data_IF_448251833369
#
_entry.id   IF_448251833369
#
_cell.length_a   1.000
_cell.length_b   1.000
_cell.length_c   1.000
_cell.angle_alpha   90.00
_cell.angle_beta   90.00
_cell.angle_gamma   90.00
#
_symmetry.space_group_name_H-M   'P 1'
#
loop_
_entity.id
_entity.type
_entity.pdbx_description
1 polymer ?
#
# COMPACT_ATOMS: atom_id res chain seq x y z
N UNK A 1 -21.16 -18.27 -31.27
CA UNK A 1 -20.48 -17.23 -30.72
C UNK A 1 -20.95 -17.51 -29.28
N UNK A 2 -22.33 -17.75 -28.62
CA UNK A 2 -22.89 -17.99 -27.51
C UNK A 2 -22.06 -19.12 -26.82
N UNK A 3 -21.43 -20.51 -27.24
CA UNK A 3 -21.23 -21.58 -26.31
C UNK A 3 -19.86 -20.96 -25.69
N UNK A 4 -19.26 -19.83 -26.19
CA UNK A 4 -17.50 -19.84 -25.54
C UNK A 4 -17.83 -18.78 -23.93
N UNK A 5 -19.32 -17.70 -24.60
CA UNK A 5 -19.71 -17.15 -23.07
C UNK A 5 -19.81 -18.33 -22.16
N UNK A 6 -20.65 -19.05 -22.68
CA UNK A 6 -21.13 -20.41 -21.41
C UNK A 6 -19.75 -20.79 -20.77
N UNK A 7 -18.93 -21.35 -21.46
CA UNK A 7 -17.69 -22.38 -20.99
C UNK A 7 -17.14 -21.39 -19.56
N UNK A 8 -16.75 -19.87 -20.07
CA UNK A 8 -16.12 -18.95 -19.35
C UNK A 8 -17.37 -18.75 -17.68
N UNK A 9 -18.20 -18.75 -17.93
CA UNK A 9 -19.37 -18.92 -17.02
C UNK A 9 -19.07 -19.93 -16.09
N UNK A 10 -19.53 -21.27 -16.72
CA UNK A 10 -19.29 -22.40 -15.82
C UNK A 10 -17.84 -22.59 -14.87
N UNK A 11 -16.55 -21.84 -15.42
CA UNK A 11 -15.57 -22.45 -14.38
C UNK A 11 -15.15 -20.83 -13.73
N UNK A 12 -15.76 -19.72 -14.14
CA UNK A 12 -16.18 -19.17 -13.12
C UNK A 12 -17.62 -19.11 -11.77
N UNK A 13 -18.53 -19.86 -12.21
CA UNK A 13 -19.31 -20.19 -11.50
C UNK A 13 -19.22 -20.27 -9.80
N UNK A 14 -18.16 -21.02 -9.33
CA UNK A 14 -17.92 -20.97 -7.95
C UNK A 14 -17.25 -19.97 -7.58
N UNK A 15 -16.66 -18.81 -8.15
CA UNK A 15 -16.49 -17.57 -8.15
C UNK A 15 -17.66 -16.46 -8.00
N UNK A 16 -18.57 -16.85 -8.76
CA UNK A 16 -19.85 -16.26 -8.65
C UNK A 16 -20.75 -16.82 -7.84
N UNK A 17 -20.90 -17.89 -7.31
CA UNK A 17 -21.24 -18.00 -6.07
C UNK A 17 -20.96 -18.02 -4.65
N UNK A 18 -19.33 -18.22 -4.87
CA UNK A 18 -19.25 -17.07 -3.70
C UNK A 18 -18.65 -15.92 -3.25
N UNK A 19 -18.87 -14.78 -4.55
CA UNK A 19 -19.22 -13.70 -4.30
C UNK A 19 -20.73 -13.21 -4.68
N UNK A 20 -21.41 -13.66 -5.15
CA UNK A 20 -22.89 -13.61 -5.83
C UNK A 20 -24.05 -14.28 -4.34
N UNK A 21 -23.05 -14.93 -3.82
CA UNK A 21 -24.06 -15.04 -2.79
C UNK A 21 -24.49 -14.52 -0.93
N UNK A 22 -22.86 -13.88 -1.22
CA UNK A 22 -23.08 -13.15 -0.12
C UNK A 22 -22.36 -11.65 -0.18
N UNK A 23 -22.98 -10.58 0.70
CA UNK A 23 -22.53 -9.32 0.39
C UNK A 23 -21.16 -9.43 1.37
N UNK A 24 -20.65 -10.14 1.76
CA UNK A 24 -18.98 -10.41 2.45
C UNK A 24 -18.21 -11.03 1.38
N UNK A 25 -18.72 -11.43 0.00
CA UNK A 25 -17.74 -11.75 -0.89
C UNK A 25 -17.23 -10.54 -1.80
N UNK A 26 -18.67 -10.07 -2.35
CA UNK A 26 -18.68 -8.66 -3.47
C UNK A 26 -17.65 -7.46 -2.21
N UNK A 27 -17.76 -7.35 -0.66
CA UNK A 27 -16.75 -6.68 -0.29
C UNK A 27 -15.26 -6.71 -0.45
N UNK A 28 -15.30 -7.96 -0.41
CA UNK A 28 -14.12 -8.80 -0.54
C UNK A 28 -13.03 -8.13 -1.53
N UNK A 29 -13.77 -8.47 -2.85
CA UNK A 29 -14.07 -8.22 -4.23
C UNK A 29 -13.51 -7.28 -4.65
N UNK A 30 -14.30 -5.76 -4.02
CA UNK A 30 -14.38 -4.73 -4.20
C UNK A 30 -12.96 -3.96 -3.45
N UNK A 31 -12.47 -4.67 -2.16
CA UNK A 31 -11.42 -4.08 -1.54
C UNK A 31 -9.77 -4.83 -2.40
N UNK A 32 -10.04 -6.44 -2.54
CA UNK A 32 -8.94 -6.45 -3.00
C UNK A 32 -8.62 -6.05 -4.50
N UNK A 33 -9.56 -5.54 -5.49
CA UNK A 33 -9.02 -5.34 -6.51
C UNK A 33 -8.85 -3.83 -6.79
N UNK A 34 -10.11 -2.86 -5.88
CA UNK A 34 -9.82 -1.18 -6.21
C UNK A 34 -9.43 -0.55 -4.59
N UNK A 35 -9.51 -1.29 -3.62
CA UNK A 35 -9.14 -0.43 -2.44
C UNK A 35 -8.15 -0.69 -1.67
N UNK A 36 -7.52 -1.96 -2.16
CA UNK A 36 -5.68 -2.39 -2.00
C UNK A 36 -4.87 -1.27 -2.84
N UNK A 37 -5.44 -1.47 -4.40
CA UNK A 37 -4.76 -0.29 -4.97
C UNK A 37 -4.76 1.05 -4.86
N UNK A 38 -5.56 1.49 -4.55
CA UNK A 38 -6.17 2.63 -3.73
C UNK A 38 -5.20 3.25 -2.35
N UNK A 39 -5.20 2.15 -1.79
CA UNK A 39 -4.56 2.33 -0.43
C UNK A 39 -2.86 2.32 -1.02
N UNK A 40 -2.40 1.69 -1.78
CA UNK A 40 -0.80 1.43 -2.06
C UNK A 40 -0.67 2.67 -3.11
N UNK A 41 -1.68 2.96 -3.92
CA UNK A 41 -1.40 4.79 -4.50
C UNK A 41 -1.00 5.69 -3.39
N UNK A 42 -1.81 5.64 -2.27
CA UNK A 42 -1.73 7.15 -1.30
C UNK A 42 -0.47 6.65 -0.44
N UNK A 43 -0.43 5.60 -0.25
CA UNK A 43 1.49 5.06 0.23
C UNK A 43 1.76 5.32 -0.40
N UNK A 44 2.55 5.59 -1.54
CA UNK A 44 3.11 5.98 -2.52
C UNK A 44 3.27 7.89 -2.80
N UNK A 45 2.21 7.92 -2.98
CA UNK A 45 2.53 9.93 -3.00
C UNK A 45 3.08 10.48 -1.82
N UNK A 46 2.23 9.46 -0.45
CA UNK A 46 2.96 10.15 0.92
C UNK A 46 4.49 9.53 1.21
N UNK A 47 5.31 8.94 0.12
CA UNK A 47 6.37 8.68 0.37
C UNK A 47 6.99 9.50 -0.70
N UNK A 48 6.25 10.20 -1.62
CA UNK A 48 6.69 11.26 -2.67
C UNK A 48 7.54 10.37 -3.89
N UNK A 49 6.81 9.38 -3.84
CA UNK A 49 7.40 8.17 -5.09
C UNK A 49 5.80 8.34 -6.19
N UNK A 50 6.03 8.38 -7.53
CA UNK A 50 5.59 8.43 -8.62
C UNK A 50 4.24 7.00 -8.28
N UNK A 51 3.19 7.44 -8.04
CA UNK A 51 2.37 6.29 -8.54
C UNK A 51 2.45 5.30 -9.52
N UNK A 52 2.49 4.07 -9.89
CA UNK A 52 1.76 3.22 -11.07
C UNK A 52 0.68 3.58 -11.52
N UNK A 53 0.49 3.15 -12.86
CA UNK A 53 -1.30 3.46 -13.15
C UNK A 53 -2.02 3.13 -13.00
N UNK A 54 -2.86 3.51 -11.86
CA UNK A 54 -3.84 2.26 -11.48
C UNK A 54 -5.39 2.62 -12.22
N UNK A 55 -5.04 3.04 -13.54
CA UNK A 55 -5.92 3.34 -14.78
C UNK A 55 -6.02 1.55 -15.16
N UNK A 56 -4.98 0.90 -14.47
CA UNK A 56 -4.47 -0.55 -15.40
C UNK A 56 -5.25 -1.17 -15.28
N UNK A 57 -5.96 -1.98 -14.03
CA UNK A 57 -7.05 -2.86 -13.70
C UNK A 57 -8.12 -3.17 -14.53
N UNK A 58 -8.10 -1.89 -15.12
CA UNK A 58 -9.32 -1.64 -16.18
C UNK A 58 -9.18 -1.63 -18.30
N UNK A 59 -8.15 -2.26 -17.96
CA UNK A 59 -7.69 -1.71 -19.52
C UNK A 59 -7.28 -2.98 -19.93
N UNK A 60 -7.87 -3.95 -19.32
CA UNK A 60 -8.37 -5.52 -19.70
C UNK A 60 -10.16 -5.66 -19.60
N UNK A 61 -10.69 -5.40 -20.67
CA UNK A 61 -12.29 -5.61 -19.85
C UNK A 61 -12.39 -7.14 -19.44
N UNK A 62 -12.47 -7.05 -17.86
CA UNK A 62 -12.36 -8.20 -17.09
C UNK A 62 -13.89 -8.64 -17.10
N UNK A 63 -13.89 -9.73 -18.06
CA UNK A 63 -15.33 -10.44 -17.73
C UNK A 63 -16.24 -11.13 -16.40
N UNK A 64 -15.40 -10.54 -15.48
CA UNK A 64 -15.60 -10.84 -14.23
C UNK A 64 -16.35 -9.53 -13.71
N UNK A 65 -15.61 -8.40 -13.72
CA UNK A 65 -16.80 -7.24 -13.53
C UNK A 65 -18.27 -7.21 -14.28
N UNK A 66 -18.15 -7.25 -15.66
CA UNK A 66 -19.01 -7.62 -16.54
C UNK A 66 -20.24 -8.64 -15.72
N UNK A 67 -20.25 -10.03 -15.66
CA UNK A 67 -20.21 -10.86 -15.04
C UNK A 67 -21.06 -10.35 -13.95
N UNK A 68 -20.70 -9.64 -12.67
CA UNK A 68 -21.15 -9.33 -11.70
C UNK A 68 -22.32 -8.16 -11.82
N UNK A 69 -21.68 -7.32 -12.41
CA UNK A 69 -22.48 -6.57 -12.83
C UNK A 69 -23.97 -6.60 -13.31
N UNK A 70 -23.50 -7.64 -14.85
CA UNK A 70 -24.62 -8.09 -15.45
C UNK A 70 -25.94 -9.05 -14.73
N UNK A 71 -25.59 -9.44 -13.36
CA UNK A 71 -26.28 -10.59 -12.46
C UNK A 71 -27.76 -10.44 -12.44
N UNK A 72 -27.88 -9.17 -11.52
CA UNK A 72 -28.90 -8.74 -11.04
C UNK A 72 -29.23 -7.50 -11.11
N UNK A 73 -30.31 -6.22 -11.51
CA UNK A 73 -30.02 -5.35 -10.50
C UNK A 73 -29.71 -4.16 -9.20
N UNK A 74 -30.25 -5.72 -8.72
CA UNK A 74 -29.71 -5.66 -6.96
C UNK A 74 -28.42 -5.51 -6.40
N UNK A 75 -27.66 -6.76 -7.21
CA UNK A 75 -25.89 -6.58 -7.47
C UNK A 75 -25.01 -5.17 -8.76
N UNK A 76 -26.01 -4.62 -9.01
CA UNK A 76 -25.27 -3.53 -9.85
C UNK A 76 -25.23 -2.30 -8.67
N UNK A 77 -26.75 -1.92 -7.96
CA UNK A 77 -26.47 -1.46 -6.77
C UNK A 77 -25.37 -1.55 -5.58
N UNK A 78 -25.34 -2.58 -5.33
CA UNK A 78 -24.39 -3.18 -4.13
C UNK A 78 -23.33 -2.81 -4.61
N UNK A 79 -23.02 -2.95 -6.13
CA UNK A 79 -21.60 -2.90 -6.23
C UNK A 79 -21.28 -1.52 -6.76
N UNK A 80 -21.90 -0.37 -7.45
CA UNK A 80 -22.17 1.03 -7.60
C UNK A 80 -21.68 1.81 -5.99
N UNK A 81 -22.66 1.20 -4.56
CA UNK A 81 -22.71 1.60 -3.45
C UNK A 81 -20.98 1.35 -3.30
N UNK A 82 -20.45 0.20 -3.24
CA UNK A 82 -19.01 -0.30 -2.84
C UNK A 82 -18.49 0.72 -3.41
N UNK A 83 -17.86 0.93 -4.80
CA UNK A 83 -17.62 1.58 -5.55
C UNK A 83 -17.36 3.15 -5.06
N UNK A 84 -18.57 3.80 -5.00
CA UNK A 84 -19.05 5.11 -4.25
C UNK A 84 -18.36 5.41 -3.27
N UNK A 85 -18.35 4.53 -2.54
CA UNK A 85 -17.70 4.48 -1.12
C UNK A 85 -15.82 4.43 -0.91
N UNK A 86 -15.66 3.80 -2.14
CA UNK A 86 -13.87 3.92 -1.65
C UNK A 86 -13.60 5.38 -1.03
N UNK A 87 -13.98 6.72 -1.76
CA UNK A 87 -12.88 7.57 -1.58
C UNK A 87 -13.23 7.81 -0.17
N UNK A 88 -14.42 7.18 0.81
CA UNK A 88 -14.53 7.84 1.55
C UNK A 88 -13.44 6.70 3.03
N UNK A 89 -13.47 5.32 2.61
CA UNK A 89 -12.80 4.32 3.05
C UNK A 89 -11.26 4.81 2.84
N UNK A 90 -10.55 5.53 1.93
CA UNK A 90 -8.95 6.00 1.34
C UNK A 90 -9.36 7.01 2.62
N UNK A 91 -10.35 8.22 3.02
CA UNK A 91 -10.22 8.87 4.22
C UNK A 91 -9.96 8.23 5.12
N UNK A 92 -10.60 7.25 5.43
CA UNK A 92 -10.88 6.33 7.07
C UNK A 92 -9.30 6.12 7.18
N UNK A 93 -8.65 5.25 6.09
CA UNK A 93 -6.97 4.78 5.78
C UNK A 93 -6.35 5.90 5.93
N UNK A 94 -6.19 6.71 5.57
CA UNK A 94 -5.24 8.16 6.00
C UNK A 94 -5.50 8.17 6.95
N UNK A 95 -6.96 8.78 7.69
CA UNK A 95 -6.77 8.76 9.46
C UNK A 95 -6.07 7.72 10.05
N UNK A 96 -6.41 6.95 9.63
CA UNK A 96 -5.70 5.22 10.37
C UNK A 96 -4.42 5.63 10.47
N UNK A 97 -3.65 5.35 9.49
CA UNK A 97 -2.40 5.76 9.22
C UNK A 97 -1.53 6.88 9.71
N UNK A 98 -2.53 7.92 9.81
CA UNK A 98 -2.13 9.38 10.71
C UNK A 98 -2.09 8.74 12.08
N UNK A 99 -2.76 8.52 12.67
CA UNK A 99 -3.16 7.98 14.00
C UNK A 99 -1.85 7.05 14.57
N UNK A 100 -1.67 5.58 14.04
CA UNK A 100 -1.49 4.38 14.11
C UNK A 100 0.47 4.83 13.69
N UNK A 101 1.02 5.87 13.29
CA UNK A 101 2.14 6.43 13.01
C UNK A 101 2.81 6.29 14.09
N UNK A 102 2.21 7.22 15.15
CA UNK A 102 2.82 7.44 16.40
C UNK A 102 3.75 6.46 17.11
N UNK A 103 2.58 5.57 17.11
CA UNK A 103 3.23 3.96 17.85
C UNK A 103 4.04 3.31 17.15
N UNK A 104 4.81 3.53 15.38
CA UNK A 104 5.20 3.09 14.75
C UNK A 104 6.41 4.06 14.90
N UNK A 105 6.44 4.87 15.12
CA UNK A 105 7.97 5.68 15.54
C UNK A 105 8.26 5.34 16.65
N UNK A 106 7.16 5.17 17.71
CA UNK A 106 7.90 4.35 18.81
C UNK A 106 8.66 3.33 19.46
N UNK A 107 7.78 2.31 17.88
CA UNK A 107 8.09 1.26 18.10
C UNK A 107 9.80 0.68 17.49
N UNK A 108 10.19 1.83 16.24
CA UNK A 108 11.81 2.56 15.95
C UNK A 108 12.27 2.84 16.73
N UNK A 109 12.12 3.33 17.43
CA UNK A 109 12.86 4.37 18.41
C UNK A 109 13.15 3.27 19.57
N UNK A 110 12.75 1.81 19.95
CA UNK A 110 12.83 1.26 20.80
C UNK A 110 13.85 0.21 19.95
N UNK A 111 13.78 -0.22 18.84
CA UNK A 111 14.10 -1.35 17.93
C UNK A 111 15.56 -1.52 18.29
N UNK A 112 16.48 -0.99 18.65
CA UNK A 112 17.86 -0.99 18.96
C UNK A 112 18.03 -1.08 20.44
N UNK A 113 18.64 -1.65 21.24
CA UNK A 113 18.72 -1.80 22.90
C UNK A 113 20.39 -0.77 22.28
N UNK A 114 20.92 0.53 23.40
CA UNK A 114 22.55 1.19 23.06
C UNK A 114 22.72 0.99 24.07
N UNK A 115 21.93 -0.25 25.13
CA UNK A 115 22.61 -0.61 26.42
C UNK A 115 24.59 -1.19 25.92
N UNK A 116 24.11 -1.23 24.70
CA UNK A 116 25.24 -2.30 24.26
C UNK A 116 25.93 -1.84 22.83
N UNK A 117 27.15 -1.85 22.10
CA UNK A 117 26.59 -1.04 20.90
C UNK A 117 26.50 -1.98 19.81
N UNK A 118 25.69 -1.47 18.62
CA UNK A 118 26.10 -1.87 17.39
C UNK A 118 26.42 -1.57 16.30
N UNK A 119 26.70 -2.07 15.59
CA UNK A 119 28.06 -2.11 13.93
C UNK A 119 26.82 -1.99 13.04
N UNK A 120 26.79 -1.53 12.24
CA UNK A 120 25.78 -1.20 10.64
C UNK A 120 27.24 -1.19 9.74
N UNK A 121 27.04 -2.45 8.86
CA UNK A 121 27.63 -2.67 7.54
C UNK A 121 26.88 -1.92 6.47
N UNK A 122 27.47 -0.55 5.83
CA UNK A 122 26.60 -0.16 4.89
C UNK A 122 27.58 -0.68 3.46
N UNK A 123 26.84 -0.88 2.57
CA UNK A 123 27.08 -1.69 1.22
C UNK A 123 26.26 -1.07 0.13
N UNK A 124 27.28 -0.38 -0.28
CA UNK A 124 26.77 0.92 -1.63
C UNK A 124 26.99 -0.31 -2.93
N UNK A 125 25.70 -0.30 -3.86
CA UNK A 125 25.79 -1.27 -5.03
C UNK A 125 26.55 -0.31 -6.20
N UNK A 126 26.14 1.05 -5.75
CA UNK A 126 26.84 1.81 -6.85
C UNK A 126 28.17 2.23 -7.30
N UNK A 127 28.92 1.91 -5.88
CA UNK A 127 30.60 2.21 -5.51
C UNK A 127 31.48 1.35 -5.37
N UNK A 128 30.63 0.13 -4.47
CA UNK A 128 31.06 -1.42 -4.36
C UNK A 128 32.08 -0.76 -3.12
N UNK A 129 31.78 0.18 -2.30
CA UNK A 129 32.73 0.21 -1.18
C UNK A 129 31.49 -0.38 -0.29
N UNK A 130 32.38 -0.45 1.14
CA UNK A 130 31.80 -0.98 2.02
C UNK A 130 32.54 -0.03 3.55
N UNK A 131 31.11 0.81 4.01
CA UNK A 131 31.88 1.14 5.05
C UNK A 131 31.04 0.82 6.62
N UNK A 132 32.16 0.94 7.62
CA UNK A 132 31.30 0.45 8.72
C UNK A 132 31.05 1.34 10.01
N UNK A 133 30.22 1.73 10.24
CA UNK A 133 29.85 2.09 11.67
C UNK A 133 29.44 2.24 13.08
N UNK A 134 29.73 2.46 13.63
CA UNK A 134 28.83 2.06 14.96
C UNK A 134 27.96 2.91 15.40
N UNK A 135 27.04 2.46 16.48
CA UNK A 135 25.55 2.72 16.50
C UNK A 135 25.37 3.13 17.73
N UNK A 136 25.22 3.90 18.48
CA UNK A 136 25.45 3.94 20.05
C UNK A 136 23.94 4.47 20.50
N UNK A 137 23.50 5.27 19.40
CA UNK A 137 22.61 6.45 19.75
C UNK A 137 21.24 6.23 18.76
N UNK A 138 19.98 6.32 19.24
CA UNK A 138 19.33 7.03 18.40
C UNK A 138 19.35 7.98 17.37
N UNK A 139 20.37 9.14 17.31
CA UNK A 139 20.28 9.81 16.18
C UNK A 139 21.30 9.01 15.16
N UNK A 140 22.17 8.06 15.67
CA UNK A 140 23.10 7.77 14.58
C UNK A 140 22.15 6.56 14.13
N UNK A 141 21.19 5.65 14.40
CA UNK A 141 19.82 5.11 14.24
C UNK A 141 19.17 5.61 13.13
N UNK A 142 18.87 6.93 12.88
CA UNK A 142 18.10 7.82 12.35
C UNK A 142 19.13 8.62 11.50
N UNK A 143 20.23 8.61 11.46
CA UNK A 143 20.90 8.60 10.45
C UNK A 143 21.55 7.76 9.51
N UNK A 144 21.15 6.14 9.95
CA UNK A 144 21.26 5.15 8.85
C UNK A 144 19.75 5.00 7.95
N UNK A 145 19.21 5.62 8.32
CA UNK A 145 17.49 5.91 7.62
C UNK A 145 17.86 6.58 6.50
N UNK A 146 18.29 8.08 7.14
CA UNK A 146 18.98 9.14 6.09
C UNK A 146 19.60 8.88 4.84
N UNK A 147 20.78 7.77 5.32
CA UNK A 147 21.82 7.45 4.28
C UNK A 147 20.69 6.68 3.23
N UNK A 148 19.96 5.38 3.43
CA UNK A 148 19.08 4.86 2.80
C UNK A 148 18.20 5.43 1.95
N UNK A 149 17.22 5.79 2.69
CA UNK A 149 16.46 7.53 2.13
C UNK A 149 16.90 8.55 0.66
N UNK A 150 18.24 8.42 1.29
CA UNK A 150 19.08 9.14 0.31
C UNK A 150 19.42 8.14 -1.22
N UNK A 151 19.64 6.66 -1.02
CA UNK A 151 20.05 6.04 -1.85
C UNK A 151 19.43 4.88 -1.53
N UNK A 152 17.93 3.75 -2.24
CA UNK A 152 17.47 3.04 -1.94
C UNK A 152 18.38 1.81 -2.27
N UNK A 153 19.33 2.04 -2.55
CA UNK A 153 20.26 0.55 -3.77
C UNK A 153 21.24 0.35 -2.42
N UNK A 154 21.37 0.84 -1.60
CA UNK A 154 22.35 0.93 -0.21
C UNK A 154 21.27 -0.37 0.70
N UNK A 155 22.76 -1.42 0.91
CA UNK A 155 22.24 -2.42 1.55
C UNK A 155 22.67 -2.07 2.96
N UNK A 156 22.32 -2.57 4.23
CA UNK A 156 22.64 -2.15 5.37
C UNK A 156 22.37 -3.41 6.15
N UNK A 157 23.68 -3.81 6.91
CA UNK A 157 23.33 -5.05 8.15
C UNK A 157 23.80 -4.51 9.30
N UNK A 158 22.97 -5.03 10.31
CA UNK A 158 23.51 -4.73 12.22
C UNK A 158 23.79 -5.64 12.41
N UNK A 159 25.08 -5.73 13.26
CA UNK A 159 25.67 -6.50 14.14
C UNK A 159 25.63 -6.01 15.65
N UNK A 160 24.54 -7.13 16.44
CA UNK A 160 25.30 -6.92 17.91
C UNK A 160 26.28 -6.95 18.49
N UNK A 161 27.50 -6.05 18.76
CA UNK A 161 28.57 -6.66 19.27
C UNK A 161 28.67 -6.99 20.32
N UNK A 162 27.36 -6.90 21.51
CA UNK A 162 27.48 -7.65 22.92
C UNK A 162 26.86 -8.85 22.77
N UNK A 163 26.87 -9.56 21.68
CA UNK A 163 26.66 -11.31 21.29
C UNK A 163 26.34 -11.17 19.98
N UNK A 164 25.71 -13.02 19.31
CA UNK A 164 25.76 -13.65 18.25
C UNK A 164 24.36 -12.77 17.42
N UNK A 165 23.83 -11.83 17.76
CA UNK A 165 22.41 -11.22 17.35
C UNK A 165 22.75 -9.84 15.85
N UNK A 166 22.37 -10.61 14.60
CA UNK A 166 22.41 -9.95 13.60
C UNK A 166 21.21 -9.46 12.49
N UNK A 167 20.85 -8.42 12.13
CA UNK A 167 19.58 -8.40 11.64
C UNK A 167 20.22 -7.73 9.90
N UNK A 168 20.05 -8.16 9.23
CA UNK A 168 20.02 -8.74 7.68
C UNK A 168 19.42 -7.34 7.02
N UNK A 169 20.07 -7.11 5.90
CA UNK A 169 19.51 -5.59 4.83
C UNK A 169 17.74 -5.75 4.68
N UNK A 170 17.11 -6.73 4.31
CA UNK A 170 16.17 -6.73 4.34
C UNK A 170 15.22 -6.62 5.72
N UNK A 171 15.48 -7.34 6.36
CA UNK A 171 14.78 -6.77 8.01
C UNK A 171 14.96 -4.98 8.15
N UNK A 172 16.14 -4.49 7.77
CA UNK A 172 16.50 -3.49 7.97
C UNK A 172 15.45 -2.39 7.40
N UNK A 173 15.81 -2.98 6.11
CA UNK A 173 15.18 -2.07 4.95
C UNK A 173 13.32 -1.70 5.34
N UNK A 174 12.68 -2.91 5.77
CA UNK A 174 11.69 -3.14 5.59
C UNK A 174 11.36 -2.23 7.45
N UNK A 175 12.16 -1.89 8.02
CA UNK A 175 12.14 -1.49 9.16
C UNK A 175 11.86 0.24 9.13
N UNK A 176 13.22 0.26 8.59
CA UNK A 176 13.32 2.09 7.63
C UNK A 176 12.22 2.77 6.76
N UNK A 177 11.77 1.57 5.60
CA UNK A 177 10.46 1.86 4.79
C UNK A 177 9.33 2.20 6.01
N UNK A 178 9.17 1.28 6.71
CA UNK A 178 8.16 1.54 7.73
C UNK A 178 8.01 2.86 8.27
N UNK A 179 9.63 3.18 8.58
CA UNK A 179 9.51 4.14 9.36
C UNK A 179 9.42 5.41 8.72
N UNK A 180 9.73 5.75 7.63
CA UNK A 180 9.71 6.65 6.51
C UNK A 180 8.43 7.21 6.30
N UNK A 181 7.81 5.95 5.77
CA UNK A 181 5.88 6.12 6.01
C UNK A 181 5.21 6.84 6.66
N UNK A 182 5.78 6.44 8.01
CA UNK A 182 5.09 6.91 9.71
C UNK A 182 5.58 7.96 9.50
N UNK A 183 6.47 8.45 9.46
CA UNK A 183 7.18 9.81 9.49
C UNK A 183 6.44 11.04 8.88
N UNK A 184 6.15 10.11 7.08
CA UNK A 184 6.11 11.07 6.31
C UNK A 184 4.17 11.30 6.35
N UNK A 185 3.40 9.85 7.19
CA UNK A 185 2.21 10.70 7.28
C UNK A 185 2.06 11.27 8.34
N UNK A 186 2.82 11.25 9.44
CA UNK A 186 3.07 12.24 10.49
C UNK A 186 3.26 13.34 10.18
N UNK A 187 3.59 14.34 9.14
CA UNK A 187 4.25 14.90 8.41
C UNK A 187 2.70 15.67 7.48
N UNK A 188 2.37 14.95 7.24
CA UNK A 188 0.73 14.86 6.36
C UNK A 188 -0.12 15.76 7.26
N UNK A 189 -0.03 15.23 8.20
CA UNK A 189 -1.16 15.66 9.14
C UNK A 189 -1.16 17.01 9.90
N UNK A 190 0.34 17.46 9.63
CA UNK A 190 0.30 19.03 10.00
C UNK A 190 -0.04 19.96 8.84
N UNK A 191 -0.16 19.17 7.73
CA UNK A 191 -0.42 19.94 6.27
C UNK A 191 -1.89 19.47 6.11
N UNK A 192 -2.60 20.45 6.18
CA UNK A 192 -4.32 19.84 5.41
C UNK A 192 -4.82 19.92 4.22
N UNK A 193 -3.80 20.92 3.72
CA UNK A 193 -4.08 21.08 1.79
C UNK A 193 -3.37 20.24 1.44
N UNK A 194 -2.74 18.92 1.95
CA UNK A 194 -2.08 18.02 1.34
C UNK A 194 -2.65 16.88 1.25
N UNK A 195 -3.67 16.47 2.39
CA UNK A 195 -4.43 15.54 2.73
C UNK A 195 -5.75 15.86 1.66
N UNK A 196 -6.17 16.91 1.54
CA UNK A 196 -7.23 17.01 0.46
C UNK A 196 -6.74 17.12 -0.95
N UNK A 197 -5.72 17.30 -1.44
CA UNK A 197 -4.57 17.11 -2.82
C UNK A 197 -4.97 15.82 -2.62
N UNK A 198 -4.55 14.99 -2.23
CA UNK A 198 -4.40 13.43 -2.54
C UNK A 198 -5.62 13.02 -2.37
N UNK A 199 -7.17 13.41 -1.64
CA UNK A 199 -8.24 12.93 -2.02
C UNK A 199 -9.10 13.47 -2.96
N UNK A 200 -9.02 14.54 -4.03
CA UNK A 200 -9.23 14.88 -4.85
C UNK A 200 -8.36 14.20 -5.95
N UNK A 201 -7.49 13.57 -5.43
CA UNK A 201 -6.83 12.43 -6.87
C UNK A 201 -7.49 11.52 -6.67
N UNK A 202 -7.85 10.46 -5.89
CA UNK A 202 -8.75 9.30 -5.11
C UNK A 202 -10.16 9.84 -5.77
N UNK A 203 -10.49 10.82 -5.40
CA UNK A 203 -12.46 11.23 -5.78
C UNK A 203 -12.11 11.09 -7.54
N UNK A 204 -11.17 11.27 -8.49
CA UNK A 204 -11.01 11.47 -10.05
C UNK A 204 -11.01 10.24 -10.18
N UNK A 205 -9.99 9.02 -9.84
CA UNK A 205 -10.33 7.84 -10.11
C UNK A 205 -10.80 6.91 -9.97
N UNK A 206 -11.82 7.53 -8.85
CA UNK A 206 -13.14 6.27 -8.69
C UNK A 206 -14.18 6.64 -9.08
N UNK A 207 -14.14 8.16 -9.54
CA UNK A 207 -15.04 8.71 -10.62
C UNK A 207 -14.58 7.99 -12.03
N UNK A 208 -13.64 7.71 -12.57
CA UNK A 208 -13.36 7.06 -13.50
C UNK A 208 -13.80 5.57 -13.25
N UNK A 209 -13.55 4.92 -12.16
CA UNK A 209 -13.90 3.64 -11.93
C UNK A 209 -15.65 3.77 -12.60
N UNK A 210 -16.37 4.67 -11.67
CA UNK A 210 -17.60 4.63 -11.53
C UNK A 210 -18.51 5.00 -13.52
N UNK A 211 -17.76 5.90 -13.52
CA UNK A 211 -18.12 6.09 -15.36
C UNK A 211 -17.52 4.61 -16.25
N UNK A 212 -16.71 4.32 -15.72
CA UNK A 212 -16.39 3.08 -16.69
C UNK A 212 -17.01 1.32 -16.62
N UNK A 213 -18.50 1.96 -14.80
CA UNK A 213 -19.35 0.94 -14.69
C UNK A 213 -20.64 1.47 -15.44
N UNK A 214 -20.62 2.46 -15.70
CA UNK A 214 -21.91 3.15 -16.62
C UNK A 214 -21.80 2.58 -17.82
N UNK A 215 -20.80 2.28 -18.72
CA UNK A 215 -20.70 1.34 -19.86
C UNK A 215 -20.62 0.46 -19.87
N UNK A 216 -21.20 -0.25 -19.12
CA UNK A 216 -22.02 -1.92 -19.02
C UNK A 216 -23.52 -1.61 -19.00
N UNK A 217 -24.41 -0.53 -19.49
CA UNK A 217 -25.62 -0.44 -19.45
C UNK A 217 -25.62 -1.85 -21.00
N UNK A 218 -26.34 -2.84 -20.97
CA UNK A 218 -27.02 -3.48 -21.95
C UNK A 218 -28.04 -3.26 -22.20
#
# INVERSE_FOLDING_TARGET
MIFLKMHYFFKNERLCKEVALNRNGLNKYIYDKYENGLEEYVDKIVLGIEPCDIKSPFESYNIIDVVFYSYDSQYQKDMLYCIDNLSQNIKKYIERKIRDASDGMAEFNKWLDFNSPWEAEIYSGKTKDKEVRNIESLEEQKELVNIYNKDKSVEINLFYLGGNNEINWEQVKKMFDKYILNSNYLSLNANKNNIDRILNEVVNIVDDYTKKFSLYDF
#
